data_IF_991351386531
#
_entry.id   IF_991351386531
#
_cell.length_a   1.000
_cell.length_b   1.000
_cell.length_c   1.000
_cell.angle_alpha   90.00
_cell.angle_beta   90.00
_cell.angle_gamma   90.00
#
_symmetry.space_group_name_H-M   'P 1'
#
loop_
_entity.id
_entity.type
_entity.pdbx_description
1 polymer ?
#
# COMPACT_ATOMS: atom_id res chain seq x y z
N UNK A 1 -13.31 -37.55 -1.38
CA UNK A 1 -14.04 -37.28 -2.74
C UNK A 1 -15.63 -36.78 -2.22
N UNK A 2 -15.79 -35.14 -2.90
CA UNK A 2 -16.97 -34.51 -2.59
C UNK A 2 -16.86 -33.35 -1.95
N UNK A 3 -15.59 -33.02 -2.21
CA UNK A 3 -15.45 -31.16 -2.20
C UNK A 3 -15.08 -30.64 -3.58
N UNK A 4 -15.99 -30.03 -3.28
CA UNK A 4 -15.88 -28.81 -4.51
C UNK A 4 -15.10 -27.62 -4.38
N UNK A 5 -13.81 -27.41 -4.91
CA UNK A 5 -13.03 -26.36 -4.41
C UNK A 5 -13.17 -24.96 -5.73
N UNK A 6 -14.53 -24.00 -5.41
CA UNK A 6 -14.80 -22.46 -6.22
C UNK A 6 -13.56 -21.87 -5.77
N UNK A 7 -12.80 -21.16 -6.92
CA UNK A 7 -11.76 -20.45 -6.58
C UNK A 7 -12.42 -19.25 -7.22
N UNK A 8 -12.11 -17.89 -6.96
CA UNK A 8 -12.69 -16.63 -7.10
C UNK A 8 -11.63 -15.76 -7.25
N UNK A 9 -11.12 -14.86 -8.26
CA UNK A 9 -10.14 -13.89 -7.78
C UNK A 9 -10.64 -12.75 -7.08
N UNK A 10 -9.97 -12.43 -5.99
CA UNK A 10 -10.73 -11.70 -4.93
C UNK A 10 -10.01 -10.03 -5.22
N UNK A 11 -10.61 -8.78 -4.93
CA UNK A 11 -10.29 -7.60 -5.44
C UNK A 11 -9.57 -6.47 -4.02
N UNK A 12 -8.77 -7.41 -3.18
CA UNK A 12 -8.69 -6.90 -2.11
C UNK A 12 -6.77 -6.49 -2.26
N UNK A 13 -6.37 -5.14 -2.20
CA UNK A 13 -4.82 -4.65 -2.28
C UNK A 13 -4.70 -5.24 -0.99
N UNK A 14 -3.24 -5.52 -0.67
CA UNK A 14 -2.41 -5.45 0.77
C UNK A 14 -1.31 -4.59 0.01
N UNK A 15 -1.11 -3.50 1.02
CA UNK A 15 -0.08 -2.21 0.64
C UNK A 15 0.13 -1.45 2.37
N UNK A 16 1.41 -0.97 2.47
CA UNK A 16 1.73 -0.19 3.45
C UNK A 16 1.47 1.32 3.15
N UNK A 17 0.85 1.91 4.03
CA UNK A 17 0.93 3.52 4.18
C UNK A 17 2.29 3.29 4.72
N UNK A 18 2.72 4.95 4.22
CA UNK A 18 3.96 5.21 4.97
C UNK A 18 4.16 6.74 5.44
N UNK A 19 4.03 6.48 6.55
CA UNK A 19 3.75 7.59 7.60
C UNK A 19 4.58 9.04 7.91
N UNK A 20 4.40 9.73 6.62
CA UNK A 20 5.28 11.42 6.73
C UNK A 20 5.72 12.02 7.53
N UNK A 21 4.62 11.83 9.04
CA UNK A 21 4.48 13.00 9.97
C UNK A 21 5.52 12.03 10.98
N UNK A 22 5.33 10.71 11.24
CA UNK A 22 6.28 9.91 12.08
C UNK A 22 8.02 10.23 11.82
N UNK A 23 8.52 10.27 10.52
CA UNK A 23 9.66 10.30 10.55
C UNK A 23 10.07 11.20 9.11
N UNK A 24 10.92 11.71 9.25
CA UNK A 24 11.48 13.03 8.27
C UNK A 24 12.03 12.46 6.85
N UNK A 25 12.80 11.05 6.82
CA UNK A 25 12.78 10.28 5.66
C UNK A 25 11.77 10.27 4.55
N UNK A 26 10.39 10.11 5.23
CA UNK A 26 9.91 9.65 4.94
C UNK A 26 8.82 10.65 3.66
N UNK A 27 8.82 12.01 4.43
CA UNK A 27 8.83 13.32 3.56
C UNK A 27 9.35 13.26 2.00
N UNK A 28 10.12 12.72 2.17
CA UNK A 28 11.29 12.10 0.94
C UNK A 28 10.84 11.70 -0.27
N UNK A 29 10.07 12.04 -1.47
CA UNK A 29 9.46 10.90 -2.69
C UNK A 29 10.70 9.99 -2.63
N UNK A 30 11.88 10.51 -2.64
CA UNK A 30 12.92 9.31 -2.95
C UNK A 30 13.20 7.86 -2.00
N UNK A 31 13.09 8.36 -0.97
CA UNK A 31 13.21 7.46 -0.18
C UNK A 31 11.35 6.69 -0.11
N UNK A 32 10.61 7.21 -0.27
CA UNK A 32 9.34 6.45 -0.74
C UNK A 32 9.41 5.27 -1.66
N UNK A 33 9.82 5.92 -3.02
CA UNK A 33 10.38 5.17 -4.20
C UNK A 33 11.47 4.11 -3.82
N UNK A 34 12.43 4.48 -3.02
CA UNK A 34 13.38 3.60 -2.95
C UNK A 34 12.92 2.25 -1.80
N UNK A 35 11.93 2.11 -1.36
CA UNK A 35 11.13 1.38 -0.53
C UNK A 35 10.44 0.60 -1.32
N UNK A 36 9.70 1.02 -2.47
CA UNK A 36 8.74 0.69 -3.45
C UNK A 36 9.74 -0.48 -4.25
N UNK A 37 10.95 0.39 -4.83
CA UNK A 37 11.67 -0.14 -5.55
C UNK A 37 12.30 -1.34 -5.04
N UNK A 38 12.48 -1.55 -3.76
CA UNK A 38 13.37 -2.59 -2.70
C UNK A 38 11.97 -3.86 -2.51
N UNK A 39 10.98 -3.78 -2.81
CA UNK A 39 9.99 -4.97 -2.71
C UNK A 39 9.56 -5.51 -4.16
N UNK A 40 10.31 -6.76 -3.84
CA UNK A 40 9.63 -7.92 -4.69
C UNK A 40 8.28 -8.76 -4.70
N UNK A 41 7.66 -7.60 -5.16
CA UNK A 41 6.27 -8.02 -4.86
C UNK A 41 6.17 -9.49 -5.93
N UNK A 42 6.89 -9.81 -6.87
CA UNK A 42 6.60 -11.19 -7.83
C UNK A 42 7.27 -12.16 -6.37
N UNK A 43 8.34 -11.85 -6.11
CA UNK A 43 8.84 -13.07 -4.88
C UNK A 43 8.09 -13.27 -3.63
N UNK A 44 7.29 -12.04 -3.14
CA UNK A 44 6.47 -12.46 -2.19
C UNK A 44 4.98 -13.46 -2.75
N UNK A 45 5.03 -12.97 -3.85
CA UNK A 45 3.13 -13.50 -4.53
C UNK A 45 3.77 -15.07 -4.84
N UNK A 46 4.96 -15.24 -5.34
CA UNK A 46 5.81 -17.05 -5.67
C UNK A 46 5.62 -17.87 -4.59
N UNK A 47 6.16 -17.26 -3.75
CA UNK A 47 6.88 -17.98 -2.18
C UNK A 47 5.67 -17.82 -0.83
N UNK A 48 5.50 -16.86 -0.70
CA UNK A 48 4.42 -16.76 0.49
C UNK A 48 3.13 -17.02 -0.10
N UNK A 49 2.61 -16.19 -0.87
CA UNK A 49 1.21 -16.62 -1.39
C UNK A 49 0.72 -17.63 -2.10
N UNK A 50 1.96 -17.95 -2.35
CA UNK A 50 2.01 -19.65 -3.36
C UNK A 50 1.37 -19.46 -4.46
N UNK A 51 1.39 -18.61 -5.42
CA UNK A 51 0.60 -17.98 -6.38
C UNK A 51 -0.94 -18.14 -6.45
N UNK A 52 -1.19 -17.71 -5.30
CA UNK A 52 -3.18 -17.49 -4.85
C UNK A 52 -2.98 -16.21 -4.62
N UNK A 53 -2.24 -14.95 -5.35
CA UNK A 53 -2.25 -13.50 -5.07
C UNK A 53 -1.68 -13.08 -6.66
N UNK A 54 -2.17 -11.83 -6.77
CA UNK A 54 -0.95 -10.94 -8.49
C UNK A 54 -0.32 -10.06 -7.56
N UNK A 55 0.58 -9.57 -8.17
CA UNK A 55 1.50 -8.87 -7.27
C UNK A 55 0.80 -7.64 -8.58
N UNK A 56 0.65 -6.30 -7.24
CA UNK A 56 -0.22 -5.03 -7.96
C UNK A 56 0.87 -4.01 -8.11
N UNK A 57 0.57 -3.81 -8.91
CA UNK A 57 1.20 -1.93 -9.99
C UNK A 57 0.77 -0.95 -9.55
N UNK A 58 -0.54 -1.09 -8.88
CA UNK A 58 -2.03 0.37 -9.46
C UNK A 58 -3.07 -0.23 -8.03
N UNK A 59 -3.53 0.36 -7.33
CA UNK A 59 -4.63 0.12 -5.93
C UNK A 59 -5.79 -0.28 -6.72
N UNK A 60 -6.52 -0.01 -8.03
CA UNK A 60 -7.92 -0.93 -8.28
C UNK A 60 -7.08 -2.33 -9.16
N UNK A 61 -7.60 -3.44 -8.58
CA UNK A 61 -7.73 -4.61 -9.49
C UNK A 61 -7.98 -4.64 -11.18
N UNK A 62 -7.25 -5.58 -11.70
CA UNK A 62 -8.12 -5.63 -13.34
C UNK A 62 -9.34 -6.34 -13.01
N UNK A 63 -9.93 -5.33 -14.22
CA UNK A 63 -11.78 -5.68 -14.35
C UNK A 63 -12.55 -4.15 -13.60
N UNK A 64 -11.85 -3.36 -12.73
CA UNK A 64 -12.18 -2.35 -12.06
C UNK A 64 -12.37 -0.96 -13.35
N UNK A 65 -13.17 0.15 -13.41
CA UNK A 65 -12.60 1.20 -13.93
C UNK A 65 -11.93 1.99 -13.93
N UNK A 66 -11.26 2.14 -14.83
CA UNK A 66 -9.69 3.14 -14.67
C UNK A 66 -8.34 2.38 -14.63
N UNK A 67 -8.65 0.77 -14.43
CA UNK A 67 -7.48 0.05 -14.44
C UNK A 67 -6.35 0.17 -16.32
N UNK A 68 -5.63 0.59 -15.51
CA UNK A 68 -4.35 0.30 -16.52
C UNK A 68 -3.32 -0.46 -16.25
N UNK A 69 -3.42 -1.05 -17.65
CA UNK A 69 -2.41 -2.88 -17.67
C UNK A 69 -0.91 -2.25 -17.74
N UNK A 70 -0.53 -1.03 -17.95
CA UNK A 70 0.79 -0.78 -18.27
C UNK A 70 1.39 -0.20 -17.12
N UNK A 71 0.45 -0.08 -15.61
CA UNK A 71 0.90 0.27 -14.30
C UNK A 71 1.42 -1.36 -13.67
N UNK A 72 2.34 -1.74 -13.75
CA UNK A 72 3.53 -3.01 -13.67
C UNK A 72 3.79 -2.70 -11.88
N UNK A 73 4.10 -3.84 -11.43
CA UNK A 73 4.92 -3.95 -9.82
C UNK A 73 6.42 -3.49 -10.62
N UNK A 74 6.56 -2.42 -9.72
CA UNK A 74 8.04 -2.17 -9.63
C UNK A 74 8.65 -2.86 -9.09
N UNK A 75 10.11 -3.00 -9.33
CA UNK A 75 11.10 -3.73 -8.29
C UNK A 75 12.84 -3.48 -9.42
N UNK A 76 13.78 -2.64 -8.57
CA UNK A 76 14.61 -2.57 -8.92
C UNK A 76 15.79 -2.22 -7.57
N UNK A 77 16.20 -3.25 -7.21
CA UNK A 77 17.51 -2.85 -5.93
C UNK A 77 18.23 -2.12 -6.64
N UNK A 78 18.83 -1.94 -7.23
CA UNK A 78 20.13 -0.77 -8.17
C UNK A 78 19.68 0.69 -8.11
N UNK A 79 18.12 0.70 -8.50
CA UNK A 79 17.43 2.09 -8.10
C UNK A 79 16.97 2.53 -7.01
N UNK A 80 17.25 1.66 -5.85
CA UNK A 80 15.96 1.57 -4.71
C UNK A 80 17.44 2.11 -3.86
N UNK A 81 18.91 1.53 -4.23
CA UNK A 81 20.13 1.83 -3.72
C UNK A 81 20.87 3.35 -3.77
N UNK A 82 20.42 3.56 -5.41
CA UNK A 82 20.59 4.81 -5.74
C UNK A 82 19.57 6.25 -5.35
N UNK A 83 18.69 5.51 -5.60
CA UNK A 83 17.23 6.71 -4.70
C UNK A 83 17.83 7.00 -3.18
N UNK A 84 18.51 6.11 -1.89
CA UNK A 84 18.56 6.28 -0.85
C UNK A 84 19.73 7.04 -0.35
N UNK A 85 20.88 6.40 -1.51
CA UNK A 85 21.95 7.47 -1.84
C UNK A 85 21.57 9.49 -2.31
N UNK A 86 20.96 9.54 -3.14
CA UNK A 86 19.94 10.78 -3.56
C UNK A 86 19.68 11.51 -2.30
N UNK A 87 18.89 10.86 -1.96
CA UNK A 87 18.00 11.15 -0.31
C UNK A 87 18.97 11.48 0.97
N UNK A 88 20.13 11.21 0.80
CA UNK A 88 21.31 11.36 1.84
C UNK A 88 21.21 10.21 3.00
N UNK A 89 20.50 9.09 2.48
CA UNK A 89 20.58 8.15 3.69
C UNK A 89 20.72 7.25 2.98
N UNK A 90 22.61 6.75 2.44
CA UNK A 90 23.29 5.84 1.90
C UNK A 90 23.95 4.58 2.96
N UNK A 91 23.81 5.29 3.99
CA UNK A 91 24.21 4.81 5.79
C UNK A 91 23.36 3.81 6.36
N UNK A 92 21.92 4.14 5.74
CA UNK A 92 20.37 3.48 6.52
C UNK A 92 20.07 4.27 7.63
N UNK A 93 18.26 4.08 7.39
CA UNK A 93 18.14 4.65 8.78
C UNK A 93 16.56 3.38 9.10
N UNK A 94 16.33 3.56 10.74
CA UNK A 94 15.51 2.48 11.47
C UNK A 94 13.86 3.33 10.73
N UNK A 95 13.08 2.32 10.99
CA UNK A 95 11.62 2.48 10.46
C UNK A 95 10.95 1.39 11.20
N UNK A 96 10.18 1.87 11.89
CA UNK A 96 8.61 1.49 12.72
C UNK A 96 8.14 0.40 11.78
N UNK A 97 7.87 -0.24 11.62
CA UNK A 97 6.51 -1.34 10.96
C UNK A 97 5.52 -1.79 11.49
N UNK A 98 4.28 -1.45 11.49
CA UNK A 98 3.14 -2.02 12.73
C UNK A 98 2.44 -3.02 10.97
N UNK A 99 1.95 -4.50 11.71
CA UNK A 99 1.06 -5.38 10.22
C UNK A 99 -0.03 -6.24 11.36
N UNK A 100 -1.08 -6.30 11.06
CA UNK A 100 -1.48 -7.32 11.58
C UNK A 100 -1.83 -9.14 11.42
N UNK A 101 -1.14 -9.96 12.54
CA UNK A 101 -0.98 -10.91 12.00
C UNK A 101 -2.54 -11.97 12.60
N UNK A 102 -2.78 -12.36 11.46
CA UNK A 102 -4.64 -12.97 11.16
C UNK A 102 -5.25 -12.14 10.87
N UNK A 103 -5.38 -11.00 10.02
CA UNK A 103 -6.23 -10.29 9.55
C UNK A 103 -6.29 -10.58 8.53
N UNK A 104 -5.39 -10.57 7.17
CA UNK A 104 -5.07 -11.32 5.97
C UNK A 104 -4.52 -12.44 5.76
N UNK A 105 -4.48 -13.31 4.50
CA UNK A 105 -3.83 -14.26 4.18
C UNK A 105 -1.99 -13.91 4.27
N UNK A 106 -1.48 -14.66 5.09
CA UNK A 106 -0.34 -14.26 5.06
C UNK A 106 0.24 -13.13 5.49
N UNK A 107 -0.71 -11.79 6.32
CA UNK A 107 0.13 -10.74 6.41
C UNK A 107 1.55 -10.37 7.33
N UNK A 108 1.68 -11.23 8.42
CA UNK A 108 2.97 -11.27 9.55
C UNK A 108 3.81 -11.85 8.51
N UNK A 109 3.85 -12.81 7.58
CA UNK A 109 4.94 -13.07 6.42
C UNK A 109 5.21 -12.29 5.52
N UNK A 110 4.17 -11.18 5.10
CA UNK A 110 4.38 -10.85 3.94
C UNK A 110 4.75 -9.28 4.46
N UNK A 111 4.79 -8.80 5.85
CA UNK A 111 5.72 -7.78 6.36
C UNK A 111 7.24 -8.67 6.67
N UNK A 112 6.98 -9.45 7.21
CA UNK A 112 8.87 -10.12 7.86
C UNK A 112 9.33 -9.83 6.52
N UNK A 113 8.89 -10.30 5.28
CA UNK A 113 9.50 -10.58 4.07
C UNK A 113 9.89 -8.90 3.47
N UNK A 114 8.98 -7.41 3.45
CA UNK A 114 9.14 -6.33 3.73
C UNK A 114 9.92 -5.74 4.18
N UNK A 115 10.48 -6.31 5.72
CA UNK A 115 11.08 -5.80 6.75
C UNK A 115 12.86 -6.15 5.90
N UNK A 116 12.92 -7.97 5.55
CA UNK A 116 13.91 -8.41 5.09
C UNK A 116 14.39 -7.73 4.13
N UNK A 117 13.63 -7.14 2.91
CA UNK A 117 13.43 -6.61 1.80
C UNK A 117 14.51 -5.24 1.91
N UNK A 118 13.64 -4.63 2.54
CA UNK A 118 13.85 -3.15 3.22
C UNK A 118 15.36 -2.70 3.24
N UNK A 119 15.93 -4.26 4.13
CA UNK A 119 17.11 -4.33 4.63
C UNK A 119 18.45 -4.45 3.74
N UNK A 120 18.24 -4.49 2.17
CA UNK A 120 19.04 -4.69 1.17
C UNK A 120 19.39 -3.29 1.12
N UNK A 121 18.28 -2.05 1.31
CA UNK A 121 18.80 -0.72 0.94
C UNK A 121 19.27 -0.02 1.84
N UNK A 122 19.63 -0.70 3.22
CA UNK A 122 19.82 -0.12 4.29
C UNK A 122 18.94 0.30 5.38
N UNK A 123 17.30 0.19 5.47
CA UNK A 123 16.38 -0.05 6.07
C UNK A 123 16.10 -1.00 7.04
N UNK A 124 16.81 -0.58 7.96
CA UNK A 124 16.58 -1.72 9.28
C UNK A 124 14.87 -0.96 9.98
N UNK A 125 13.91 -2.79 9.69
CA UNK A 125 12.37 -2.33 10.27
C UNK A 125 12.58 -2.79 11.63
N UNK A 126 12.13 -2.05 12.58
CA UNK A 126 11.32 -2.62 13.64
C UNK A 126 9.88 -2.90 13.69
N UNK A 127 10.02 -4.24 13.22
CA UNK A 127 8.35 -4.92 13.21
C UNK A 127 7.78 -5.11 14.04
N UNK A 128 6.45 -4.94 14.79
CA UNK A 128 5.83 -5.07 15.80
C UNK A 128 4.47 -5.67 14.74
N UNK A 129 4.25 -7.02 14.86
CA UNK A 129 2.90 -8.20 14.55
C UNK A 129 2.13 -8.01 15.40
N UNK A 130 0.47 -8.04 15.27
CA UNK A 130 -0.59 -8.04 16.42
C UNK A 130 -2.13 -8.81 16.38
N UNK A 131 -2.70 -9.35 16.58
CA UNK A 131 -4.09 -9.56 16.19
C UNK A 131 -4.91 -8.69 15.85
N UNK A 132 -5.69 -8.94 15.00
CA UNK A 132 -6.47 -7.97 14.22
C UNK A 132 -6.91 -6.99 15.47
N UNK A 133 -7.34 -7.24 16.94
CA UNK A 133 -8.27 -6.33 17.81
C UNK A 133 -7.29 -5.69 18.16
N UNK A 134 -5.78 -5.85 18.04
CA UNK A 134 -5.49 -5.05 19.36
C UNK A 134 -4.06 -3.90 17.81
N UNK A 135 -4.40 -4.55 16.30
CA UNK A 135 -3.60 -4.00 15.60
C UNK A 135 -4.59 -2.44 15.11
N UNK A 136 -6.22 -2.79 14.93
CA UNK A 136 -6.84 -1.66 14.34
C UNK A 136 -6.58 -0.44 15.10
N UNK A 137 -6.51 -0.60 16.63
CA UNK A 137 -6.38 0.57 17.53
C UNK A 137 -5.33 1.60 17.19
N UNK A 138 -4.19 0.79 17.10
CA UNK A 138 -2.81 1.42 16.54
C UNK A 138 -3.04 1.97 15.46
N UNK A 139 -3.11 1.49 14.34
CA UNK A 139 -3.58 1.66 13.10
C UNK A 139 -4.16 2.92 12.97
N UNK A 140 -5.78 3.34 13.24
CA UNK A 140 -6.18 4.62 13.59
C UNK A 140 -5.66 5.59 14.67
N UNK A 141 -4.75 5.59 15.32
CA UNK A 141 -3.83 6.47 15.81
C UNK A 141 -2.24 6.71 14.67
N UNK A 142 -2.14 6.13 13.83
CA UNK A 142 -1.13 5.99 12.57
C UNK A 142 0.31 5.76 13.60
N UNK A 143 0.29 4.85 14.20
CA UNK A 143 1.59 4.98 15.68
C UNK A 143 3.03 4.35 15.41
N UNK A 144 3.05 4.35 13.61
CA UNK A 144 4.13 3.63 13.09
C UNK A 144 4.27 4.26 11.79
N UNK A 145 5.66 4.07 11.51
CA UNK A 145 6.57 4.63 10.03
C UNK A 145 5.61 4.06 8.47
N UNK A 146 5.47 2.62 9.10
CA UNK A 146 5.01 2.12 7.77
C UNK A 146 3.78 1.02 8.49
N UNK A 147 2.68 0.95 7.85
CA UNK A 147 1.85 0.76 8.91
C UNK A 147 1.01 -0.46 7.21
N UNK A 148 0.71 -1.82 7.60
CA UNK A 148 0.41 -2.52 6.60
C UNK A 148 -1.29 -2.63 6.69
N UNK A 149 -1.90 -2.00 5.27
CA UNK A 149 -3.61 -2.25 5.06
C UNK A 149 -3.81 -2.69 4.40
N UNK A 150 -4.85 -3.45 4.36
CA UNK A 150 -5.60 -4.68 2.99
C UNK A 150 -7.10 -4.03 3.03
N UNK A 151 -7.15 -3.42 1.70
CA UNK A 151 -8.55 -2.66 1.48
C UNK A 151 -8.94 -3.30 -0.16
N UNK A 152 -10.66 -3.17 0.49
CA UNK A 152 -11.38 -3.89 -1.55
C UNK A 152 -12.30 -2.84 -0.96
N UNK A 153 -13.19 -2.27 -2.72
CA UNK A 153 -13.71 -1.45 -2.47
C UNK A 153 -15.28 -2.00 -2.04
N UNK A 154 -15.91 -1.24 -1.18
CA UNK A 154 -17.70 -1.56 -0.64
C UNK A 154 -18.50 -1.69 -2.19
N UNK A 155 -17.95 -0.90 -3.25
CA UNK A 155 -18.89 -0.79 -4.12
C UNK A 155 -18.65 -1.04 -5.60
N UNK A 156 -17.39 -1.82 -5.14
CA UNK A 156 -16.64 -2.02 -6.38
C UNK A 156 -16.41 -0.82 -7.50
N UNK A 157 -16.02 0.21 -6.87
CA UNK A 157 -15.72 1.35 -7.33
C UNK A 157 -14.35 1.65 -7.11
N UNK A 158 -13.49 1.68 -7.66
CA UNK A 158 -12.11 2.17 -8.36
C UNK A 158 -12.00 4.02 -7.34
N UNK A 159 -12.26 4.29 -7.11
CA UNK A 159 -12.54 5.75 -7.02
C UNK A 159 -12.56 5.60 -4.92
N UNK A 160 -12.94 4.57 -4.83
CA UNK A 160 -13.57 4.18 -3.61
C UNK A 160 -11.97 4.03 -2.54
N UNK A 161 -10.96 3.55 -3.90
CA UNK A 161 -9.67 3.12 -3.46
C UNK A 161 -8.84 4.23 -2.48
N UNK A 162 -8.98 5.48 -3.35
CA UNK A 162 -8.35 6.71 -3.82
C UNK A 162 -8.88 7.32 -2.20
N UNK A 163 -10.12 7.42 -2.19
CA UNK A 163 -10.90 8.24 -1.47
C UNK A 163 -10.97 7.67 0.23
N UNK A 164 -10.56 6.53 0.37
CA UNK A 164 -10.23 6.15 2.15
C UNK A 164 -8.47 5.94 2.18
N UNK A 165 -7.77 5.67 0.98
CA UNK A 165 -6.71 5.51 1.57
C UNK A 165 -5.30 6.37 0.96
N UNK A 166 -5.61 7.26 0.09
CA UNK A 166 -4.98 8.50 -0.12
C UNK A 166 -5.46 10.09 -0.18
N UNK A 167 -6.54 10.17 -0.47
CA UNK A 167 -7.09 11.54 -0.30
C UNK A 167 -6.23 12.65 0.88
N UNK A 168 -6.15 13.65 0.88
CA UNK A 168 -5.99 14.62 2.03
C UNK A 168 -6.85 14.22 3.40
N UNK A 169 -6.15 13.79 4.65
CA UNK A 169 -7.60 13.09 5.59
C UNK A 169 -8.43 14.74 5.97
N UNK A 170 -9.27 14.16 6.22
CA UNK A 170 -10.41 15.34 6.64
C UNK A 170 -11.57 14.60 7.61
N UNK A 171 -11.50 14.93 9.11
CA UNK A 171 -12.32 14.56 9.81
C UNK A 171 -13.26 14.75 9.59
N UNK A 172 -13.84 15.53 8.78
CA UNK A 172 -15.54 16.22 8.70
C UNK A 172 -16.56 15.92 8.31
N UNK A 173 -15.43 15.30 7.02
CA UNK A 173 -16.29 14.70 5.78
C UNK A 173 -15.90 13.27 5.56
N UNK A 174 -14.67 12.70 6.60
CA UNK A 174 -14.24 11.31 6.69
C UNK A 174 -13.28 10.69 5.53
N UNK A 175 -12.83 12.01 4.46
CA UNK A 175 -11.99 11.71 3.51
C UNK A 175 -10.42 11.26 3.86
N UNK A 176 -9.97 10.27 3.45
CA UNK A 176 -8.87 9.98 3.91
C UNK A 176 -8.93 9.25 5.12
N UNK A 177 -9.91 8.76 5.48
CA UNK A 177 -10.24 8.15 7.11
C UNK A 177 -9.02 7.24 7.19
N UNK A 178 -8.14 6.46 6.37
CA UNK A 178 -7.48 5.35 6.57
C UNK A 178 -5.94 5.55 5.80
N UNK A 179 -5.88 6.97 5.09
CA UNK A 179 -4.43 7.80 4.85
C UNK A 179 -3.64 7.81 6.54
N UNK A 180 -3.31 6.71 6.57
CA UNK A 180 -1.89 6.85 7.36
C UNK A 180 -0.61 7.23 7.61
N UNK A 181 -0.67 7.61 6.05
CA UNK A 181 0.91 8.18 5.20
C UNK A 181 0.85 9.10 5.32
N UNK A 182 -0.50 10.07 5.53
CA UNK A 182 -0.01 11.53 5.21
C UNK A 182 0.61 11.99 3.94
N UNK A 183 -0.35 11.20 2.88
CA UNK A 183 -0.14 11.78 1.62
C UNK A 183 -1.31 13.20 1.68
N UNK A 184 -0.89 14.28 0.55
CA UNK A 184 -1.80 14.91 0.53
C UNK A 184 -1.38 15.60 -1.18
N UNK A 185 -2.31 15.90 -1.90
CA UNK A 185 -1.65 16.18 -2.97
C UNK A 185 -3.59 16.49 -3.97
N UNK A 186 -3.46 17.91 -3.66
CA UNK A 186 -5.18 18.48 -4.27
C UNK A 186 -5.30 18.39 -5.67
N UNK A 187 -4.61 18.02 -6.96
CA UNK A 187 -5.16 17.41 -7.60
C UNK A 187 -5.35 16.11 -7.80
N UNK A 188 -4.93 15.46 -6.53
CA UNK A 188 -5.44 13.78 -6.43
C UNK A 188 -6.85 14.12 -6.21
N UNK A 189 -7.31 14.73 -4.86
CA UNK A 189 -8.16 14.96 -4.35
C UNK A 189 -9.41 15.60 -5.27
N UNK A 190 -8.95 16.63 -5.72
CA UNK A 190 -9.57 16.95 -6.75
C UNK A 190 -9.85 16.47 -7.84
N UNK A 191 -9.29 15.18 -8.39
CA UNK A 191 -9.55 14.03 -9.19
C UNK A 191 -10.44 12.89 -8.90
N UNK A 192 -10.66 12.55 -8.00
CA UNK A 192 -11.57 11.91 -6.89
C UNK A 192 -13.09 12.34 -7.11
N UNK A 193 -12.57 13.91 -6.26
CA UNK A 193 -13.77 14.15 -6.01
C UNK A 193 -14.96 14.57 -7.60
N UNK A 194 -14.14 15.41 -8.86
CA UNK A 194 -14.54 15.12 -10.21
C UNK A 194 -15.31 13.79 -10.56
N UNK A 195 -14.47 12.55 -10.05
CA UNK A 195 -15.00 11.38 -10.23
C UNK A 195 -16.65 10.85 -9.37
N UNK A 196 -16.59 11.04 -8.42
CA UNK A 196 -17.53 11.18 -7.85
C UNK A 196 -18.48 11.48 -8.03
N UNK A 197 -18.66 12.51 -9.00
CA UNK A 197 -19.73 13.37 -9.55
C UNK A 197 -20.19 12.99 -11.05
N UNK A 198 -18.86 12.23 -11.38
CA UNK A 198 -19.16 11.99 -13.34
C UNK A 198 -20.14 10.90 -13.32
N UNK A 199 -21.02 10.87 -14.15
CA UNK A 199 -22.17 9.86 -14.71
C UNK A 199 -22.04 9.05 -15.70
N UNK A 200 -21.17 9.52 -16.32
CA UNK A 200 -20.44 9.12 -17.88
C UNK A 200 -19.45 8.16 -17.50
N UNK A 201 -19.59 6.63 -17.73
CA UNK A 201 -18.12 5.79 -17.41
C UNK A 201 -17.09 5.68 -18.04
N UNK A 202 -16.81 6.55 -18.79
CA UNK A 202 -15.89 6.56 -20.26
C UNK A 202 -14.84 7.86 -19.40
N UNK A 203 -15.20 8.89 -19.07
CA UNK A 203 -14.98 10.28 -18.89
C UNK A 203 -14.07 9.83 -17.30
N UNK A 204 -15.77 9.20 -16.73
CA UNK A 204 -14.88 8.72 -15.16
C UNK A 204 -14.03 7.93 -14.68
N UNK A 205 -13.20 7.43 -16.34
CA UNK A 205 -12.21 6.52 -16.37
C UNK A 205 -11.00 7.26 -16.77
N UNK A 206 -11.10 7.91 -17.19
CA UNK A 206 -9.73 9.00 -17.37
C UNK A 206 -9.76 9.69 -15.96
N UNK A 207 -10.48 9.85 -15.54
CA UNK A 207 -9.79 10.73 -14.14
C UNK A 207 -9.08 9.61 -13.19
#
# INVERSE_FOLDING_TARGET
KGIDLVTLPGTRIITFQMNQNSNEALKDVRVRQAIVHAINNQGIVDKIMKGFATAAGQQGPAGYSGYDANLVPRFDLKKAKELMKEAGYEKGLTLTMIAPNNRYVNDAKVAQAAAAMSSKIGIKVDLKTMPKAQYWPEFDKCAADLLMIGWHSDTEDSANFTEFLTMTRNEESGKGQYNCGHYSNPEVDKLVEAANVETDPAKRAQM
#
